data_IF_856729989774
#
_entry.id   IF_856729989774
#
_cell.length_a   1.000
_cell.length_b   1.000
_cell.length_c   1.000
_cell.angle_alpha   90.00
_cell.angle_beta   90.00
_cell.angle_gamma   90.00
#
_symmetry.space_group_name_H-M   'P 1'
#
loop_
_entity.id
_entity.type
_entity.pdbx_description
1 polymer ?
#
# COMPACT_ATOMS: atom_id res chain seq x y z
N UNK A 1 -9.06 18.52 7.27
CA UNK A 1 -9.78 18.61 8.00
C UNK A 1 -10.03 20.17 8.00
N UNK A 2 -11.56 20.72 7.63
CA UNK A 2 -12.15 22.25 7.99
C UNK A 2 -11.40 22.73 9.09
N UNK A 3 -10.68 23.65 9.29
CA UNK A 3 -10.24 24.58 10.51
C UNK A 3 -11.58 24.81 11.69
N UNK A 4 -12.22 24.62 12.65
CA UNK A 4 -13.05 25.33 13.35
C UNK A 4 -12.97 26.87 13.13
N UNK A 5 -14.49 26.86 12.85
CA UNK A 5 -14.53 28.31 13.45
C UNK A 5 -13.79 29.78 14.40
N UNK A 6 -13.36 30.47 14.26
CA UNK A 6 -12.50 30.92 15.15
C UNK A 6 -13.07 32.46 15.66
N UNK A 7 -13.45 32.62 16.85
CA UNK A 7 -14.06 33.84 17.07
C UNK A 7 -13.22 34.92 17.61
N UNK A 8 -13.14 35.72 18.00
CA UNK A 8 -13.14 37.19 18.89
C UNK A 8 -13.63 36.82 20.37
N UNK A 9 -12.43 37.22 21.16
CA UNK A 9 -12.50 36.46 22.94
C UNK A 9 -12.37 35.06 23.00
N UNK A 10 -12.29 34.62 22.28
CA UNK A 10 -11.90 32.68 22.41
C UNK A 10 -10.44 32.88 22.68
N UNK A 11 -9.79 32.00 23.68
CA UNK A 11 -8.58 31.43 23.64
C UNK A 11 -7.93 30.44 23.51
N UNK A 12 -6.34 30.35 22.72
CA UNK A 12 -6.33 29.36 21.89
C UNK A 12 -4.80 29.30 22.27
N UNK A 13 -4.62 28.09 21.88
CA UNK A 13 -2.87 27.40 21.89
C UNK A 13 -2.34 27.81 20.46
N UNK A 14 -1.47 28.44 20.70
CA UNK A 14 -0.92 29.02 19.64
C UNK A 14 0.65 27.86 19.95
N UNK A 15 1.00 27.86 18.98
CA UNK A 15 2.79 26.86 18.06
C UNK A 15 3.34 26.86 16.81
N UNK A 16 4.14 27.92 17.38
CA UNK A 16 5.17 27.99 15.75
C UNK A 16 5.87 26.63 15.73
N UNK A 17 6.22 25.53 14.54
CA UNK A 17 7.15 24.60 14.97
C UNK A 17 6.83 23.44 16.10
N UNK A 18 8.00 23.11 16.78
CA UNK A 18 7.92 22.95 17.72
C UNK A 18 8.32 23.09 18.91
N UNK A 19 7.65 24.37 19.10
CA UNK A 19 7.82 25.02 20.49
C UNK A 19 6.87 24.18 21.44
N UNK A 20 6.78 25.08 22.76
CA UNK A 20 5.81 24.82 23.59
C UNK A 20 4.56 25.93 22.93
N UNK A 21 3.63 25.30 23.91
CA UNK A 21 2.25 26.16 23.52
C UNK A 21 2.36 27.35 24.05
N UNK A 22 2.29 28.45 23.71
CA UNK A 22 1.66 29.75 24.16
C UNK A 22 0.17 29.66 24.39
N UNK A 23 -0.57 30.62 25.44
CA UNK A 23 -1.76 30.62 25.41
C UNK A 23 -1.97 32.43 24.69
N UNK A 24 -3.27 32.60 23.88
CA UNK A 24 -3.28 33.42 23.05
C UNK A 24 -4.88 33.61 23.08
N UNK A 25 -5.45 35.01 23.03
CA UNK A 25 -6.67 35.73 22.96
C UNK A 25 -6.67 36.43 21.60
N UNK A 26 -7.81 35.60 21.16
CA UNK A 26 -7.82 35.74 19.86
C UNK A 26 -8.50 37.59 19.85
N UNK A 27 -8.08 38.79 19.22
CA UNK A 27 -8.49 40.09 19.33
C UNK A 27 -9.47 40.23 18.53
N UNK A 28 -9.08 40.00 17.38
CA UNK A 28 -9.47 40.42 15.96
C UNK A 28 -9.72 39.22 14.81
N UNK A 29 -10.85 39.24 13.72
CA UNK A 29 -10.61 38.00 13.16
C UNK A 29 -11.01 39.08 11.47
N UNK A 30 -9.67 38.95 10.89
CA UNK A 30 -10.20 39.90 9.88
C UNK A 30 -10.77 38.96 8.72
N UNK A 31 -11.13 37.88 8.46
CA UNK A 31 -11.51 37.00 7.87
C UNK A 31 -11.67 35.66 7.74
N UNK A 32 -12.94 35.19 7.77
CA UNK A 32 -13.08 33.45 8.24
C UNK A 32 -12.36 32.76 7.11
N UNK A 33 -12.12 33.20 6.04
CA UNK A 33 -11.75 32.49 4.90
C UNK A 33 -9.77 32.43 4.44
N UNK A 34 -9.31 30.89 4.22
CA UNK A 34 -8.21 30.63 3.63
C UNK A 34 -6.67 30.98 5.00
N UNK A 35 -5.53 31.08 4.15
CA UNK A 35 -4.42 31.29 4.98
C UNK A 35 -4.59 32.98 5.44
N UNK A 36 -5.01 33.40 6.30
CA UNK A 36 -4.78 34.67 6.70
C UNK A 36 -4.52 34.72 8.10
N UNK A 37 -4.05 35.82 8.28
CA UNK A 37 -3.77 36.26 9.63
C UNK A 37 -4.86 36.59 10.60
N UNK A 38 -4.25 36.36 12.07
CA UNK A 38 -5.86 36.62 13.12
C UNK A 38 -4.44 37.60 13.94
N UNK A 39 -5.37 38.78 14.52
CA UNK A 39 -4.57 39.35 15.64
C UNK A 39 -4.94 38.75 17.20
N UNK A 40 -3.84 38.62 17.71
CA UNK A 40 -3.64 37.42 19.21
C UNK A 40 -3.36 38.46 19.65
N UNK A 41 -3.40 38.29 21.01
CA UNK A 41 -2.78 39.04 22.15
C UNK A 41 -2.32 38.00 23.45
N UNK A 42 -1.42 37.71 23.41
CA UNK A 42 -0.54 36.75 24.56
C UNK A 42 -0.39 36.94 25.83
N UNK A 43 -1.13 35.70 26.27
CA UNK A 43 -1.78 35.96 27.76
C UNK A 43 -0.54 35.86 28.71
N UNK A 44 0.60 34.83 28.38
CA UNK A 44 2.02 34.60 29.33
C UNK A 44 3.01 34.27 28.15
N UNK A 45 3.85 33.91 28.64
CA UNK A 45 4.99 33.50 28.26
C UNK A 45 6.10 34.83 28.00
N UNK A 46 7.30 34.85 26.92
CA UNK A 46 8.34 35.57 26.57
C UNK A 46 7.51 36.99 25.87
N UNK A 47 6.35 36.68 25.50
CA UNK A 47 5.69 37.62 24.74
C UNK A 47 4.43 38.48 25.65
N UNK A 48 4.43 38.14 26.37
CA UNK A 48 3.11 38.24 27.43
C UNK A 48 3.04 40.01 26.96
N UNK A 49 1.37 40.03 26.71
CA UNK A 49 0.83 41.83 26.72
C UNK A 49 1.44 42.18 25.25
N UNK A 50 2.06 41.14 24.65
CA UNK A 50 1.58 42.09 23.01
C UNK A 50 1.01 41.41 22.22
N UNK A 51 0.50 41.87 21.57
CA UNK A 51 -0.56 41.73 19.92
C UNK A 51 0.26 41.44 18.83
N UNK A 52 -0.27 40.60 17.95
CA UNK A 52 0.62 40.30 16.65
C UNK A 52 -0.51 39.35 16.06
N UNK A 53 0.01 39.71 14.58
CA UNK A 53 -0.81 39.46 13.29
C UNK A 53 -0.30 37.65 13.04
N UNK A 54 -0.65 36.52 13.93
CA UNK A 54 0.04 35.32 13.54
C UNK A 54 -1.10 34.51 12.25
N UNK A 55 -0.58 33.76 11.71
CA UNK A 55 -1.19 32.59 10.95
C UNK A 55 -1.73 31.17 11.66
N UNK A 56 -3.39 31.45 11.20
CA UNK A 56 -3.99 30.48 11.10
C UNK A 56 -3.93 29.19 11.83
N UNK A 57 -2.91 28.61 10.68
CA UNK A 57 -1.96 27.41 11.19
C UNK A 57 -0.94 27.14 12.51
N UNK A 58 -0.83 28.20 13.08
CA UNK A 58 -0.20 28.33 14.20
C UNK A 58 -1.30 28.12 15.47
N UNK A 59 -2.56 28.65 15.18
CA UNK A 59 -3.93 28.24 16.47
C UNK A 59 -3.81 26.56 16.05
N UNK A 60 -3.90 25.76 17.17
CA UNK A 60 -4.17 24.39 16.65
C UNK A 60 -5.41 24.17 17.45
N UNK A 61 -5.90 24.71 18.60
CA UNK A 61 -7.21 23.86 19.49
C UNK A 61 -7.46 24.92 20.41
N UNK A 62 -8.38 24.96 20.96
CA UNK A 62 -8.97 25.76 22.18
C UNK A 62 -7.83 25.62 23.01
N UNK A 63 -7.73 26.23 23.65
CA UNK A 63 -6.42 26.67 25.28
C UNK A 63 -7.02 25.80 26.46
N UNK A 64 -8.38 25.72 26.23
CA UNK A 64 -8.86 23.89 27.32
C UNK A 64 -8.52 22.99 26.88
N UNK A 65 -8.47 22.89 25.37
CA UNK A 65 -8.29 21.47 24.41
C UNK A 65 -6.61 21.23 23.97
N UNK A 66 -5.90 21.83 24.85
CA UNK A 66 -4.00 21.91 24.46
C UNK A 66 -3.72 20.32 25.38
N UNK A 67 -4.08 20.27 26.29
CA UNK A 67 -3.53 19.05 26.87
C UNK A 67 -3.97 17.25 25.09
N UNK A 68 -5.30 17.68 25.98
CA UNK A 68 -5.55 16.67 25.03
C UNK A 68 -4.96 16.51 23.86
N UNK A 69 -4.97 17.74 23.28
CA UNK A 69 -3.78 18.00 21.73
C UNK A 69 -2.54 17.36 21.58
N UNK A 70 -2.01 17.79 22.91
CA UNK A 70 -0.83 17.23 23.17
C UNK A 70 -0.44 15.64 23.55
N UNK A 71 -1.71 14.91 24.57
CA UNK A 71 -1.11 13.56 24.22
C UNK A 71 -2.07 13.03 23.38
N UNK A 72 -2.86 13.51 22.53
CA UNK A 72 -2.87 12.95 20.89
C UNK A 72 -1.85 13.00 20.14
N UNK A 73 -1.13 14.13 19.96
CA UNK A 73 0.44 13.92 19.83
C UNK A 73 1.29 12.79 20.00
N UNK A 74 1.70 12.63 21.27
CA UNK A 74 2.45 12.22 21.53
C UNK A 74 2.02 10.53 21.95
N UNK A 75 0.58 10.14 21.19
CA UNK A 75 0.32 8.78 21.31
C UNK A 75 0.65 8.45 19.58
N UNK A 76 0.47 9.71 18.54
CA UNK A 76 0.92 9.75 17.31
C UNK A 76 2.63 9.29 17.41
N UNK A 77 3.38 10.32 17.79
CA UNK A 77 4.54 10.17 18.26
C UNK A 77 5.37 8.72 18.28
N UNK A 78 4.13 8.31 19.95
CA UNK A 78 4.73 6.43 20.04
C UNK A 78 4.66 5.62 19.30
N UNK A 79 3.75 5.57 17.97
CA UNK A 79 3.19 4.51 16.98
C UNK A 79 4.38 5.61 16.64
N UNK A 80 4.94 6.32 16.45
CA UNK A 80 5.92 6.38 14.96
C UNK A 80 7.74 6.00 15.57
N UNK A 81 7.65 5.89 16.65
CA UNK A 81 8.64 5.71 17.49
C UNK A 81 9.70 4.57 16.79
N UNK A 82 9.10 3.57 16.48
CA UNK A 82 9.98 2.34 15.92
C UNK A 82 9.65 2.24 14.36
N UNK A 83 9.43 3.32 14.17
CA UNK A 83 9.03 3.30 12.33
C UNK A 83 10.50 3.97 12.15
N UNK A 84 11.49 4.98 12.61
CA UNK A 84 12.28 5.71 11.81
C UNK A 84 13.65 4.79 11.36
N UNK A 85 14.07 3.94 12.19
CA UNK A 85 15.30 3.33 12.09
C UNK A 85 15.20 1.91 10.90
N UNK A 86 13.85 1.84 10.66
CA UNK A 86 13.47 0.67 9.42
C UNK A 86 14.07 0.60 8.13
N UNK A 87 14.73 0.21 7.58
CA UNK A 87 15.09 -0.15 6.51
C UNK A 87 13.98 -0.01 5.31
N UNK A 88 13.92 1.14 4.24
CA UNK A 88 12.57 1.17 3.57
C UNK A 88 12.33 0.03 2.41
N UNK A 89 13.23 -0.93 2.40
CA UNK A 89 12.34 -2.02 1.92
C UNK A 89 11.81 -3.12 2.43
N UNK A 90 11.92 -3.20 4.07
CA UNK A 90 11.41 -4.04 4.60
C UNK A 90 10.01 -2.61 5.06
N UNK A 91 10.11 -1.89 5.20
CA UNK A 91 8.44 -1.46 4.94
C UNK A 91 7.53 -1.36 3.52
N UNK A 92 8.25 -1.26 2.69
CA UNK A 92 7.79 -1.37 1.51
C UNK A 92 7.17 -2.90 1.27
N UNK A 93 8.11 -3.83 1.71
CA UNK A 93 7.54 -4.93 1.78
C UNK A 93 6.01 -5.57 2.54
N UNK A 94 5.83 -4.83 3.67
CA UNK A 94 5.05 -4.87 4.53
C UNK A 94 3.66 -4.37 4.33
N UNK A 95 4.12 -3.04 3.49
CA UNK A 95 3.29 -2.41 2.78
C UNK A 95 2.17 -3.22 1.62
N UNK A 96 2.98 -3.58 0.50
CA UNK A 96 2.45 -4.49 -0.39
C UNK A 96 1.94 -5.50 -0.41
N UNK A 97 2.36 -6.23 0.88
CA UNK A 97 1.99 -7.15 1.60
C UNK A 97 0.05 -7.17 1.97
N UNK A 98 0.02 -5.74 2.50
CA UNK A 98 -1.32 -5.20 3.19
C UNK A 98 -1.89 -4.74 1.95
N UNK A 99 -1.36 -3.51 1.37
CA UNK A 99 -2.58 -3.01 0.05
C UNK A 99 -2.61 -4.42 -0.99
N UNK A 100 -1.91 -5.34 -1.44
CA UNK A 100 -2.37 -5.83 -2.17
C UNK A 100 -2.92 -7.25 -1.96
N UNK A 101 -3.25 -7.78 -0.80
CA UNK A 101 -4.09 -8.84 -0.42
C UNK A 101 -4.84 -8.47 0.92
N UNK A 102 -4.30 -7.73 1.28
CA UNK A 102 -5.96 -7.52 2.73
C UNK A 102 -7.25 -6.47 2.47
N UNK A 103 -8.21 -6.67 2.44
CA UNK A 103 -9.11 -5.74 2.21
C UNK A 103 -8.97 -4.58 2.99
N UNK A 104 -9.06 -3.53 2.24
CA UNK A 104 -9.14 -2.04 2.86
C UNK A 104 -9.61 -1.59 4.10
N UNK A 105 -11.17 -2.40 3.83
CA UNK A 105 -12.02 -1.72 4.77
C UNK A 105 -11.56 -2.73 6.30
N UNK A 106 -10.43 -4.17 5.91
CA UNK A 106 -10.05 -4.51 7.48
C UNK A 106 -8.48 -4.24 7.44
N UNK A 107 -7.86 -3.33 6.87
CA UNK A 107 -6.43 -3.01 7.13
C UNK A 107 -5.60 -2.56 5.97
N UNK A 108 -5.19 -1.51 6.20
CA UNK A 108 -4.65 -0.42 5.19
C UNK A 108 -3.21 -0.05 6.16
N UNK A 109 -2.32 0.41 4.77
CA UNK A 109 -1.36 1.20 5.08
C UNK A 109 -1.53 2.28 5.05
N UNK A 110 -1.27 3.16 6.67
CA UNK A 110 -1.71 5.11 6.26
C UNK A 110 -0.72 5.40 6.09
N UNK A 111 1.32 5.58 6.66
CA UNK A 111 2.04 6.48 6.42
C UNK A 111 3.13 5.44 6.21
N UNK A 112 3.40 4.18 5.86
CA UNK A 112 4.20 3.22 5.76
C UNK A 112 4.93 3.06 6.96
N UNK A 113 3.95 1.95 7.91
CA UNK A 113 4.66 2.19 9.10
C UNK A 113 3.44 2.16 10.60
N UNK A 114 2.82 2.73 9.92
CA UNK A 114 1.71 2.45 11.00
C UNK A 114 0.26 1.96 10.19
N UNK A 115 -0.22 0.71 10.64
CA UNK A 115 -1.15 -0.08 10.37
C UNK A 115 -2.20 0.40 10.75
N UNK A 116 -3.48 0.79 10.12
CA UNK A 116 -4.94 1.07 9.98
C UNK A 116 -5.94 0.19 9.95
N UNK A 117 -6.22 -0.41 11.29
CA UNK A 117 -7.55 -1.32 11.14
C UNK A 117 -8.98 -0.98 11.72
N UNK A 118 -10.06 -1.71 11.53
CA UNK A 118 -11.54 -1.21 11.69
C UNK A 118 -11.69 -2.06 12.62
N UNK A 119 -11.24 -3.03 12.75
CA UNK A 119 -11.90 -4.16 13.21
C UNK A 119 -10.55 -5.38 13.60
N UNK A 120 -9.82 -5.12 14.83
CA UNK A 120 -8.72 -5.72 15.49
C UNK A 120 -9.07 -7.12 15.77
N UNK A 121 -9.99 -6.90 16.80
CA UNK A 121 -10.47 -8.57 16.96
C UNK A 121 -10.40 -9.71 15.88
N UNK A 122 -11.06 -9.40 14.78
CA UNK A 122 -11.42 -10.32 13.05
C UNK A 122 -9.82 -9.86 12.95
N UNK A 123 -9.02 -9.08 12.81
CA UNK A 123 -8.14 -9.10 11.95
C UNK A 123 -6.58 -10.19 12.61
N UNK A 124 -7.00 -10.61 14.40
CA UNK A 124 -6.34 -11.18 14.66
C UNK A 124 -7.02 -12.58 14.58
N UNK A 125 -7.98 -12.84 14.65
CA UNK A 125 -8.63 -13.70 14.28
C UNK A 125 -8.44 -14.66 12.99
N UNK A 126 -8.52 -13.82 11.92
CA UNK A 126 -7.98 -14.42 10.37
C UNK A 126 -6.79 -14.42 10.10
N UNK A 127 -5.70 -13.67 11.37
CA UNK A 127 -4.46 -14.37 10.53
C UNK A 127 -4.05 -14.92 11.73
N UNK A 128 -4.68 -15.28 12.70
CA UNK A 128 -4.39 -16.48 13.83
C UNK A 128 -2.81 -16.14 14.97
N UNK A 129 -3.12 -14.29 15.22
CA UNK A 129 -1.88 -13.75 15.96
C UNK A 129 -2.50 -13.99 17.33
N UNK A 130 -1.79 -13.61 18.00
CA UNK A 130 -1.49 -13.69 19.73
C UNK A 130 -2.18 -11.99 20.28
N UNK A 131 -3.09 -11.75 20.93
CA UNK A 131 -3.19 -10.46 21.45
C UNK A 131 -1.31 -9.50 21.84
N UNK A 132 -0.43 -9.88 22.11
CA UNK A 132 0.74 -9.46 22.31
C UNK A 132 1.43 -9.43 21.12
N UNK A 133 0.95 -10.12 19.98
CA UNK A 133 1.51 -9.89 18.87
C UNK A 133 1.28 -8.39 17.70
N UNK A 134 -0.07 -8.19 17.96
CA UNK A 134 -0.84 -6.88 17.57
C UNK A 134 -0.96 -5.65 18.53
N UNK A 135 -1.07 -5.84 19.83
CA UNK A 135 -1.43 -4.76 20.35
C UNK A 135 -0.28 -4.64 20.96
N UNK A 136 1.04 -4.03 20.79
CA UNK A 136 2.32 -3.51 21.05
C UNK A 136 2.03 -2.27 21.76
N UNK A 137 3.04 -2.06 22.10
CA UNK A 137 3.72 -0.51 22.93
C UNK A 137 3.46 0.36 21.82
N UNK A 138 2.84 1.44 21.78
CA UNK A 138 2.70 2.86 20.79
C UNK A 138 0.79 2.49 20.28
N UNK A 139 0.29 1.13 20.00
CA UNK A 139 -1.17 0.74 19.72
C UNK A 139 -1.61 1.66 20.61
N UNK A 140 -2.82 2.25 19.45
CA UNK A 140 -3.60 3.17 20.47
C UNK A 140 -4.91 3.26 19.39
N UNK A 141 -6.05 3.59 20.30
CA UNK A 141 -7.68 4.12 19.48
C UNK A 141 -8.29 5.16 19.15
N UNK A 142 -8.28 5.98 18.13
CA UNK A 142 -8.82 7.30 17.61
C UNK A 142 -10.30 6.98 16.73
N UNK A 143 -11.09 7.86 17.66
CA UNK A 143 -12.22 7.83 16.61
C UNK A 143 -12.75 6.06 15.71
N UNK A 144 -12.88 5.19 16.58
CA UNK A 144 -13.26 3.98 16.42
C UNK A 144 -12.50 3.48 15.45
N UNK A 145 -11.36 3.49 15.09
CA UNK A 145 -9.94 2.97 14.44
C UNK A 145 -9.08 2.79 15.26
N UNK A 146 -8.56 1.75 15.15
CA UNK A 146 -7.00 1.12 16.05
C UNK A 146 -5.75 1.34 14.82
N UNK A 147 -5.00 1.96 15.69
CA UNK A 147 -3.55 1.97 15.08
C UNK A 147 -2.72 1.66 15.51
N UNK A 148 -1.97 0.40 14.47
CA UNK A 148 -0.95 -0.35 15.24
C UNK A 148 0.28 0.17 14.68
N UNK A 149 1.05 0.38 15.59
CA UNK A 149 2.58 0.48 14.95
C UNK A 149 3.39 -0.63 14.14
N UNK A 150 4.86 0.13 13.72
CA UNK A 150 5.48 -0.94 12.76
C UNK A 150 5.85 -2.17 13.28
N UNK A 151 5.67 -2.52 14.05
CA UNK A 151 6.27 -4.10 15.06
C UNK A 151 5.11 -4.82 14.66
N UNK A 152 3.54 -4.22 14.96
CA UNK A 152 2.03 -4.79 14.67
C UNK A 152 1.94 -4.98 13.12
N UNK A 153 2.49 -3.96 12.42
CA UNK A 153 2.21 -4.22 10.73
C UNK A 153 3.22 -5.19 10.33
N UNK A 154 4.52 -5.24 10.56
CA UNK A 154 5.11 -6.52 10.42
C UNK A 154 4.92 -8.04 10.60
N UNK A 155 4.33 -7.88 11.97
CA UNK A 155 3.70 -9.07 12.46
C UNK A 155 2.61 -9.63 11.66
N UNK A 156 1.17 -8.45 11.37
CA UNK A 156 0.19 -8.98 10.43
C UNK A 156 0.60 -9.54 8.95
N UNK A 157 1.80 -8.40 8.33
CA UNK A 157 2.39 -9.11 6.85
C UNK A 157 3.02 -10.23 6.86
N UNK A 158 3.48 -10.59 7.89
CA UNK A 158 4.63 -12.29 8.10
C UNK A 158 3.24 -12.80 8.36
N UNK A 159 2.69 -12.75 9.30
CA UNK A 159 1.59 -13.75 9.50
C UNK A 159 0.63 -13.92 8.08
N UNK A 160 0.10 -12.91 7.40
CA UNK A 160 -0.27 -12.80 6.00
C UNK A 160 0.59 -14.21 5.11
N UNK A 161 1.31 -13.41 4.98
CA UNK A 161 2.72 -14.19 4.39
C UNK A 161 2.83 -15.72 4.27
N UNK A 162 2.78 -16.35 5.41
CA UNK A 162 2.04 -17.75 6.24
C UNK A 162 1.56 -18.53 5.83
N UNK A 163 0.29 -17.73 6.24
CA UNK A 163 -0.84 -18.65 5.92
C UNK A 163 -1.58 -18.08 4.43
N UNK A 164 -0.95 -17.36 3.22
CA UNK A 164 -1.73 -17.32 2.58
C UNK A 164 -0.59 -16.95 1.76
N UNK A 165 0.42 -17.51 1.14
CA UNK A 165 1.94 -17.33 0.89
C UNK A 165 1.30 -17.35 -1.36
N UNK A 166 0.27 -18.31 -1.51
CA UNK A 166 -0.14 -18.33 -2.83
C UNK A 166 -0.44 -16.88 -3.37
N UNK A 167 -1.34 -15.98 -2.42
CA UNK A 167 -2.19 -14.80 -3.13
C UNK A 167 -1.02 -13.99 -2.41
N UNK A 168 0.18 -14.20 -2.16
CA UNK A 168 0.84 -13.22 -1.56
C UNK A 168 2.15 -13.12 -2.53
N UNK A 169 2.46 -14.58 -2.91
CA UNK A 169 3.10 -14.80 -4.65
C UNK A 169 2.41 -14.21 -5.78
N UNK A 170 1.45 -14.31 -5.69
CA UNK A 170 0.73 -13.74 -6.73
C UNK A 170 1.00 -12.24 -7.20
N UNK A 171 0.69 -11.91 -5.80
CA UNK A 171 0.47 -10.18 -5.76
C UNK A 171 2.33 -9.74 -6.25
N UNK A 172 3.29 -10.51 -5.18
CA UNK A 172 4.73 -9.98 -5.73
C UNK A 172 4.85 -10.07 -7.73
N UNK A 173 4.32 -11.19 -8.42
CA UNK A 173 4.63 -10.72 -9.53
C UNK A 173 3.70 -10.01 -10.45
N UNK A 174 2.47 -10.25 -9.83
CA UNK A 174 1.94 -8.83 -10.45
C UNK A 174 2.72 -7.65 -10.29
N UNK A 175 3.08 -7.28 -9.05
CA UNK A 175 3.89 -6.16 -8.61
C UNK A 175 5.13 -5.84 -9.24
N UNK A 176 5.89 -7.25 -10.20
CA UNK A 176 7.04 -7.03 -10.75
C UNK A 176 6.73 -6.79 -12.25
N UNK A 177 5.76 -7.45 -12.31
CA UNK A 177 5.21 -6.76 -13.72
C UNK A 177 4.82 -5.38 -14.19
N UNK A 178 4.46 -4.88 -13.11
CA UNK A 178 3.95 -3.63 -13.57
C UNK A 178 5.11 -2.82 -12.84
N UNK A 179 6.13 -2.23 -12.22
CA UNK A 179 7.06 -1.84 -12.54
C UNK A 179 7.96 -2.34 -13.67
N UNK A 180 8.49 -3.66 -14.33
CA UNK A 180 8.56 -3.93 -15.35
C UNK A 180 8.61 -3.03 -16.45
N UNK A 181 6.79 -3.15 -17.10
CA UNK A 181 6.49 -2.05 -17.80
C UNK A 181 6.36 -0.46 -17.66
N UNK A 182 6.46 -0.30 -16.25
CA UNK A 182 6.94 1.40 -16.22
C UNK A 182 8.11 1.49 -16.44
N UNK A 183 8.96 0.86 -15.80
CA UNK A 183 10.66 1.14 -16.13
C UNK A 183 11.19 0.85 -17.83
N UNK A 184 10.20 0.04 -18.48
CA UNK A 184 10.62 -0.06 -20.24
C UNK A 184 9.46 1.10 -20.69
N UNK A 185 8.28 1.94 -19.88
CA UNK A 185 7.80 2.99 -20.38
C UNK A 185 8.49 4.54 -20.18
N UNK A 186 9.29 4.35 -18.94
CA UNK A 186 10.02 5.11 -19.05
C UNK A 186 11.62 5.36 -19.17
N UNK A 187 12.05 4.19 -20.52
CA UNK A 187 12.99 4.33 -20.76
C UNK A 187 14.57 3.44 -19.81
N UNK A 188 13.84 3.32 -18.37
CA UNK A 188 14.98 2.64 -17.50
C UNK A 188 15.00 1.27 -17.77
N UNK A 189 14.64 0.63 -18.60
CA UNK A 189 14.98 -0.92 -18.86
C UNK A 189 14.14 -0.92 -20.20
N UNK A 190 15.00 -1.39 -21.49
CA UNK A 190 15.41 -1.26 -22.74
C UNK A 190 15.32 -3.05 -23.05
N UNK A 191 14.02 -3.48 -23.28
CA UNK A 191 14.54 -5.14 -23.89
C UNK A 191 15.49 -4.69 -25.62
N UNK A 192 16.26 -4.45 -25.53
CA UNK A 192 17.08 -4.37 -26.72
C UNK A 192 16.84 -6.19 -27.37
N UNK A 193 16.69 -6.36 -28.86
CA UNK A 193 16.31 -7.86 -29.51
C UNK A 193 17.21 -8.61 -29.17
N UNK A 194 16.78 -9.80 -28.08
CA UNK A 194 18.17 -11.26 -28.10
C UNK A 194 19.56 -11.39 -27.40
N UNK A 195 19.83 -10.45 -27.37
CA UNK A 195 21.20 -10.26 -27.00
C UNK A 195 22.58 -9.54 -26.27
N UNK A 196 22.01 -8.47 -26.02
CA UNK A 196 22.35 -7.61 -24.52
C UNK A 196 21.67 -6.86 -23.90
N UNK A 197 22.00 -6.91 -22.45
CA UNK A 197 21.12 -6.57 -21.33
C UNK A 197 22.06 -5.15 -21.17
N UNK A 198 21.63 -3.67 -21.62
CA UNK A 198 22.40 -2.37 -21.12
C UNK A 198 21.93 -2.32 -19.79
N UNK A 199 23.19 -2.55 -19.14
CA UNK A 199 23.49 -1.67 -17.76
C UNK A 199 23.15 -0.75 -17.52
N UNK A 200 22.38 -0.26 -17.00
CA UNK A 200 22.47 1.97 -16.45
C UNK A 200 23.73 1.70 -15.84
N UNK A 201 24.33 2.91 -15.80
CA UNK A 201 25.27 3.24 -14.96
C UNK A 201 25.08 3.76 -13.61
N UNK A 202 23.84 3.73 -13.67
CA UNK A 202 22.68 4.26 -12.54
C UNK A 202 21.12 3.21 -12.19
N UNK A 203 20.94 2.53 -11.44
CA UNK A 203 20.06 1.43 -10.99
C UNK A 203 19.00 2.71 -10.40
N UNK A 204 17.62 2.49 -10.72
CA UNK A 204 16.69 2.78 -10.74
C UNK A 204 16.40 2.87 -9.20
N UNK A 205 16.58 4.27 -8.08
CA UNK A 205 16.46 3.40 -6.78
C UNK A 205 15.77 3.15 -6.15
N UNK A 206 14.23 3.60 -6.51
CA UNK A 206 12.85 2.92 -6.22
C UNK A 206 12.49 1.77 -6.49
N UNK A 207 12.86 0.93 -7.75
CA UNK A 207 13.19 -0.28 -8.27
C UNK A 207 14.19 -0.86 -7.17
N UNK A 208 15.25 -1.00 -6.95
CA UNK A 208 16.11 -1.62 -6.19
C UNK A 208 15.49 -1.90 -4.33
N UNK A 209 14.77 -0.66 -4.18
CA UNK A 209 14.68 -0.89 -3.19
C UNK A 209 13.32 -1.57 -3.41
N UNK A 210 12.57 -1.61 -4.41
CA UNK A 210 11.32 -2.84 -4.44
C UNK A 210 11.26 -4.10 -4.67
N UNK A 211 12.60 -3.98 -5.03
CA UNK A 211 13.30 -5.54 -5.42
C UNK A 211 13.73 -6.11 -4.13
N UNK A 212 14.49 -5.24 -3.15
CA UNK A 212 14.43 -5.58 -1.83
C UNK A 212 13.35 -5.70 -1.40
N UNK A 213 12.11 -5.50 -1.03
CA UNK A 213 10.91 -5.89 -1.16
C UNK A 213 10.32 -7.13 -1.37
N UNK A 214 10.34 -7.48 -2.07
CA UNK A 214 9.99 -8.46 -3.38
C UNK A 214 10.52 -9.78 -2.32
N UNK A 215 12.32 -9.95 -2.49
CA UNK A 215 12.62 -10.78 -1.93
C UNK A 215 12.69 -10.68 -0.06
N UNK A 216 12.62 -9.35 0.76
CA UNK A 216 11.61 -9.76 2.05
C UNK A 216 10.38 -10.75 2.03
N UNK A 217 9.49 -10.45 1.00
CA UNK A 217 8.29 -10.93 0.98
C UNK A 217 8.47 -12.49 0.90
N UNK A 218 8.76 -12.83 -0.13
CA UNK A 218 9.20 -13.88 -0.66
C UNK A 218 10.25 -14.93 0.49
N UNK A 219 11.32 -13.80 1.64
CA UNK A 219 11.58 -15.06 2.63
C UNK A 219 10.22 -15.00 3.75
N UNK A 220 9.14 -14.13 3.73
CA UNK A 220 8.33 -14.44 4.80
C UNK A 220 7.59 -15.86 4.59
N UNK A 221 7.18 -16.13 3.15
CA UNK A 221 6.35 -16.95 2.68
C UNK A 221 7.12 -18.60 2.73
N UNK A 222 8.19 -18.06 3.14
CA UNK A 222 9.38 -19.08 3.28
C UNK A 222 9.31 -20.16 2.46
N UNK A 223 10.67 -21.30 2.36
CA UNK A 223 10.96 -22.12 0.79
C UNK A 223 10.46 -23.06 0.73
N UNK A 224 9.19 -23.34 1.59
CA UNK A 224 8.46 -24.85 1.01
C UNK A 224 7.49 -24.07 0.41
N UNK A 225 6.76 -22.93 1.07
CA UNK A 225 5.82 -22.25 -0.05
C UNK A 225 6.85 -21.63 -1.57
N UNK A 226 7.87 -21.18 -1.48
CA UNK A 226 7.87 -20.96 -2.69
C UNK A 226 8.55 -21.84 -3.84
N UNK A 227 8.60 -22.82 -3.13
CA UNK A 227 9.24 -24.66 -4.06
C UNK A 227 7.82 -24.83 -4.97
N UNK A 228 6.66 -25.03 -3.83
CA UNK A 228 5.54 -25.15 -4.61
C UNK A 228 4.59 -24.03 -5.49
N UNK A 229 4.85 -22.67 -5.31
CA UNK A 229 5.02 -22.07 -6.43
C UNK A 229 5.96 -21.51 -7.65
N UNK A 230 6.84 -21.74 -7.46
CA UNK A 230 7.91 -22.41 -8.97
C UNK A 230 7.20 -23.39 -9.50
N UNK A 231 7.20 -24.38 -8.69
CA UNK A 231 6.38 -25.82 -9.71
C UNK A 231 5.24 -25.01 -10.13
N UNK A 232 4.46 -24.45 -9.26
CA UNK A 232 2.98 -23.95 -10.11
C UNK A 232 3.23 -22.92 -11.26
N UNK A 233 3.92 -22.12 -10.91
CA UNK A 233 4.08 -21.10 -12.11
C UNK A 233 4.86 -22.15 -13.08
N UNK A 234 5.88 -22.61 -13.27
CA UNK A 234 6.17 -23.76 -14.01
C UNK A 234 5.65 -24.40 -14.86
N UNK A 235 3.97 -24.85 -14.41
CA UNK A 235 2.67 -25.75 -15.10
C UNK A 235 1.83 -24.82 -15.55
N UNK A 236 1.94 -23.33 -15.14
CA UNK A 236 1.06 -22.43 -15.71
C UNK A 236 2.05 -21.82 -16.90
N UNK A 237 2.99 -21.61 -16.74
CA UNK A 237 3.79 -21.52 -18.37
C UNK A 237 3.37 -22.45 -19.04
N UNK A 238 4.26 -23.93 -18.59
CA UNK A 238 3.92 -25.23 -19.83
C UNK A 238 2.27 -25.30 -20.62
N UNK A 239 1.42 -24.89 -19.43
CA UNK A 239 -0.03 -24.76 -20.05
C UNK A 239 -0.30 -24.02 -20.90
N UNK A 240 0.48 -22.72 -20.30
CA UNK A 240 -0.10 -21.40 -21.69
C UNK A 240 0.81 -21.28 -22.68
N UNK A 241 1.91 -22.48 -22.64
CA UNK A 241 2.61 -22.71 -24.09
C UNK A 241 1.97 -23.90 -25.16
N UNK A 242 1.73 -24.66 -24.12
CA UNK A 242 0.65 -25.97 -25.05
C UNK A 242 -0.51 -25.48 -25.48
N UNK A 243 -1.46 -24.69 -24.85
CA UNK A 243 -2.57 -23.51 -25.16
C UNK A 243 -2.14 -22.95 -26.52
N UNK A 244 -1.00 -22.13 -26.82
CA UNK A 244 -0.48 -21.47 -27.77
C UNK A 244 -0.13 -22.54 -29.04
N UNK A 245 0.64 -23.30 -29.00
CA UNK A 245 1.03 -24.69 -29.91
C UNK A 245 -0.51 -24.84 -30.19
N UNK A 246 -1.35 -25.16 -29.64
CA UNK A 246 -2.56 -26.04 -30.02
C UNK A 246 -3.50 -24.80 -30.46
N UNK A 247 -3.50 -23.28 -30.13
CA UNK A 247 -4.10 -22.60 -30.88
C UNK A 247 -3.23 -22.30 -32.64
N UNK A 248 -1.91 -22.28 -32.29
CA UNK A 248 -1.48 -22.42 -34.07
C UNK A 248 -1.93 -23.46 -35.19
N UNK A 249 -1.85 -25.16 -34.27
CA UNK A 249 -2.09 -26.04 -34.75
C UNK A 249 -3.41 -25.80 -35.32
N UNK A 250 -4.15 -25.29 -34.66
CA UNK A 250 -5.71 -25.62 -35.56
C UNK A 250 -5.79 -23.98 -36.62
N UNK A 251 -4.66 -23.36 -36.54
CA UNK A 251 -4.87 -22.39 -37.44
C UNK A 251 -4.44 -22.79 -38.62
N UNK A 252 -3.79 -23.71 -38.61
CA UNK A 252 -2.75 -24.32 -39.68
C UNK A 252 -4.06 -25.76 -40.00
N UNK A 253 -4.49 -26.27 -39.37
CA UNK A 253 -5.67 -27.08 -40.20
C UNK A 253 -6.82 -26.65 -40.81
N UNK A 254 -7.12 -25.55 -40.33
CA UNK A 254 -8.43 -24.40 -40.89
C UNK A 254 -7.72 -23.32 -42.20
N UNK A 255 -6.33 -23.36 -41.95
CA UNK A 255 -6.03 -22.64 -43.41
C UNK A 255 -5.77 -23.99 -44.11
N UNK A 256 -5.78 -25.10 -44.33
CA UNK A 256 -5.55 -26.25 -45.04
C UNK A 256 -7.01 -26.73 -45.35
N UNK A 257 -8.48 -26.24 -44.96
CA UNK A 257 -9.63 -26.43 -45.37
C UNK A 257 -9.63 -27.91 -44.67
N UNK A 258 -8.82 -28.82 -43.43
CA UNK A 258 -9.30 -29.50 -42.66
C UNK A 258 -10.08 -29.02 -41.25
N UNK A 259 -11.31 -28.87 -41.40
CA UNK A 259 -12.15 -28.23 -40.64
C UNK A 259 -13.11 -29.42 -39.95
N UNK A 260 -12.70 -30.67 -40.11
CA UNK A 260 -13.47 -31.73 -39.20
C UNK A 260 -12.40 -32.28 -38.19
N UNK A 261 -11.11 -31.82 -38.45
CA UNK A 261 -9.86 -32.41 -37.59
C UNK A 261 -9.98 -31.32 -36.85
N UNK A 262 -9.87 -29.83 -37.31
CA UNK A 262 -9.98 -28.62 -36.22
C UNK A 262 -10.80 -28.71 -35.03
N UNK A 263 -12.02 -29.48 -35.29
CA UNK A 263 -13.25 -29.12 -34.95
C UNK A 263 -13.10 -30.56 -33.79
N UNK A 264 -12.70 -31.59 -34.36
CA UNK A 264 -12.32 -32.42 -33.04
C UNK A 264 -11.18 -32.51 -32.19
N UNK A 265 -10.18 -31.54 -32.40
CA UNK A 265 -9.30 -31.12 -31.60
C UNK A 265 -9.64 -30.09 -30.82
N UNK A 266 -10.65 -28.85 -30.90
CA UNK A 266 -11.24 -28.11 -30.25
C UNK A 266 -12.19 -28.61 -29.21
N UNK A 267 -12.66 -29.59 -29.76
CA UNK A 267 -13.67 -30.47 -28.55
C UNK A 267 -12.46 -31.40 -27.46
N UNK A 268 -11.81 -32.01 -28.02
CA UNK A 268 -10.67 -32.59 -27.35
C UNK A 268 -10.23 -31.85 -26.40
N UNK A 269 -9.42 -30.43 -26.70
CA UNK A 269 -9.21 -28.95 -26.39
C UNK A 269 -10.02 -28.83 -24.90
N UNK A 270 -11.48 -28.55 -25.66
CA UNK A 270 -12.54 -28.21 -24.32
C UNK A 270 -12.23 -28.82 -23.23
N UNK A 271 -12.27 -29.92 -23.40
CA UNK A 271 -12.30 -31.35 -22.07
C UNK A 271 -10.75 -31.22 -21.48
N UNK A 272 -10.00 -31.19 -22.14
CA UNK A 272 -8.52 -30.94 -21.60
C UNK A 272 -8.52 -29.80 -20.75
N UNK A 273 -8.62 -28.51 -21.16
CA UNK A 273 -8.36 -27.42 -20.02
C UNK A 273 -9.61 -26.64 -19.33
N UNK A 274 -10.78 -27.63 -19.58
CA UNK A 274 -12.29 -27.31 -18.26
C UNK A 274 -12.95 -25.63 -18.72
N UNK A 275 -11.94 -25.03 -19.09
CA UNK A 275 -12.33 -23.35 -19.35
C UNK A 275 -12.08 -23.46 -21.05
N UNK A 276 -12.91 -22.85 -21.78
CA UNK A 276 -12.54 -22.79 -23.00
C UNK A 276 -11.62 -21.62 -22.93
N UNK A 277 -10.26 -21.64 -23.88
CA UNK A 277 -9.62 -20.89 -23.59
C UNK A 277 -9.60 -19.73 -24.34
N UNK A 278 -9.15 -18.32 -23.96
CA UNK A 278 -9.73 -16.87 -24.36
C UNK A 278 -9.38 -17.20 -26.15
N UNK A 279 -8.38 -17.60 -26.72
CA UNK A 279 -8.46 -17.68 -28.27
C UNK A 279 -9.48 -18.49 -28.69
N UNK A 280 -9.90 -20.07 -28.39
CA UNK A 280 -11.18 -20.08 -28.51
C UNK A 280 -12.34 -19.54 -28.98
N UNK A 281 -12.59 -18.58 -27.66
CA UNK A 281 -14.39 -18.05 -27.84
C UNK A 281 -13.23 -16.45 -28.70
N UNK A 282 -12.22 -15.97 -29.23
CA UNK A 282 -12.26 -14.91 -30.00
C UNK A 282 -12.68 -15.61 -31.60
N UNK A 283 -11.98 -17.49 -31.71
CA UNK A 283 -11.83 -17.55 -32.89
C UNK A 283 -13.70 -18.13 -33.34
N UNK A 284 -14.35 -18.17 -32.08
CA UNK A 284 -15.79 -18.90 -32.16
C UNK A 284 -16.87 -17.48 -32.89
N UNK A 285 -16.39 -16.02 -32.19
CA UNK A 285 -16.84 -14.95 -32.42
C UNK A 285 -16.27 -14.66 -34.20
N UNK A 286 -14.96 -14.90 -34.59
CA UNK A 286 -14.97 -14.51 -35.99
C UNK A 286 -15.79 -15.58 -36.96
N UNK A 287 -16.09 -16.82 -36.63
CA UNK A 287 -16.89 -17.84 -37.51
C UNK A 287 -18.48 -17.32 -37.51
N UNK A 288 -18.64 -16.52 -36.49
CA UNK A 288 -20.38 -15.64 -36.27
C UNK A 288 -20.38 -14.71 -37.19
N UNK A 289 -19.67 -14.12 -37.57
CA UNK A 289 -19.35 -12.76 -38.84
C UNK A 289 -19.59 -13.33 -40.29
#
# INVERSE_FOLDING_TARGET
MAMAPIAEGERWAYRKGSLPFEDVTIVKVVSQSGHRKVSVQFEDGPNAGETQWVGRPYLKVKWDERQAFVDREQRWANAKSGYWDVPLGLTCAAALVITETMDDALARDRDHGILQTNDAPLLRQLLQLTESQLFVEGSFDEQGVTYLPWPAMKAVAMAKCRLKPEAVLDAVERDVESWGDSAEEFGYYKPMSSRQVIELEEPWPEYETQKTAWDIVRGWCGESALARWSTLSRVRADNARLSEILGRALDALERAGDEHSANRLRKEAGRAFGKTPDWIKNLQKEQLQ
#
